data_IF_753670343763
#
_entry.id   IF_753670343763
#
_cell.length_a   1.000
_cell.length_b   1.000
_cell.length_c   1.000
_cell.angle_alpha   90.00
_cell.angle_beta   90.00
_cell.angle_gamma   90.00
#
_symmetry.space_group_name_H-M   'P 1'
#
loop_
_entity.id
_entity.type
_entity.pdbx_description
1 polymer ?
#
# COMPACT_ATOMS: atom_id res chain seq x y z
N UNK A 1 -42.54 47.84 -7.49
CA UNK A 1 -42.02 46.45 -7.74
C UNK A 1 -41.29 46.58 -8.14
N UNK A 2 -39.76 47.67 -8.16
CA UNK A 2 -38.59 47.30 -8.77
C UNK A 2 -37.37 46.95 -7.36
N UNK A 3 -38.09 47.29 -5.67
CA UNK A 3 -37.33 46.17 -5.12
C UNK A 3 -37.73 44.59 -4.78
N UNK A 4 -38.20 44.18 -5.45
CA UNK A 4 -38.79 42.61 -5.21
C UNK A 4 -38.05 42.15 -6.57
N UNK A 5 -37.46 42.80 -7.68
CA UNK A 5 -36.72 42.09 -8.46
C UNK A 5 -35.07 42.16 -8.11
N UNK A 6 -34.71 42.82 -7.38
CA UNK A 6 -33.33 43.24 -7.03
C UNK A 6 -33.21 42.23 -5.79
N UNK A 7 -33.84 41.62 -4.87
CA UNK A 7 -33.42 40.79 -4.07
C UNK A 7 -33.95 38.93 -4.60
N UNK A 8 -34.38 38.76 -5.60
CA UNK A 8 -34.56 37.84 -6.40
C UNK A 8 -33.14 37.23 -6.67
N UNK A 9 -32.17 38.42 -7.95
CA UNK A 9 -31.43 38.60 -8.23
C UNK A 9 -30.02 38.06 -7.38
N UNK A 10 -30.21 38.50 -6.16
CA UNK A 10 -29.00 38.59 -5.32
C UNK A 10 -29.03 36.74 -4.94
N UNK A 11 -30.19 36.31 -4.35
CA UNK A 11 -30.55 34.97 -4.18
C UNK A 11 -30.20 34.16 -4.89
N UNK A 12 -30.17 34.28 -6.43
CA UNK A 12 -29.75 33.14 -7.30
C UNK A 12 -28.14 33.78 -7.31
N UNK A 13 -27.32 34.39 -7.09
CA UNK A 13 -26.18 34.76 -7.21
C UNK A 13 -25.43 34.19 -5.64
N UNK A 14 -26.46 34.01 -4.91
CA UNK A 14 -25.87 33.29 -3.59
C UNK A 14 -25.87 31.86 -3.85
N UNK A 15 -27.28 31.36 -4.48
CA UNK A 15 -27.03 29.65 -4.73
C UNK A 15 -26.37 29.54 -5.63
N UNK A 16 -25.86 29.87 -6.78
CA UNK A 16 -25.20 30.05 -7.94
C UNK A 16 -23.56 30.09 -7.55
N UNK A 17 -22.93 30.41 -6.87
CA UNK A 17 -21.60 30.53 -5.83
C UNK A 17 -21.83 28.78 -4.53
N UNK A 18 -22.83 28.56 -4.24
CA UNK A 18 -23.00 26.98 -3.46
C UNK A 18 -22.28 26.13 -4.22
N UNK A 19 -22.97 25.86 -5.62
CA UNK A 19 -22.91 25.04 -6.23
C UNK A 19 -22.07 24.61 -6.78
N UNK A 20 -20.73 25.50 -6.86
CA UNK A 20 -19.50 24.94 -7.59
C UNK A 20 -18.53 24.85 -6.98
N UNK A 21 -17.88 24.78 -5.98
CA UNK A 21 -16.86 24.21 -5.52
C UNK A 21 -16.79 22.54 -4.72
N UNK A 22 -17.01 21.63 -5.72
CA UNK A 22 -16.67 20.37 -5.95
C UNK A 22 -15.15 20.35 -5.61
N UNK A 23 -14.83 19.49 -4.17
CA UNK A 23 -13.26 19.13 -4.06
C UNK A 23 -12.74 18.43 -5.26
N UNK A 24 -11.77 18.56 -5.55
CA UNK A 24 -10.54 18.26 -7.26
C UNK A 24 -11.06 16.61 -6.28
N UNK A 25 -11.17 15.73 -7.15
CA UNK A 25 -10.91 14.10 -6.87
C UNK A 25 -9.54 13.79 -7.66
N UNK A 26 -8.90 12.89 -6.58
CA UNK A 26 -8.12 11.92 -6.90
C UNK A 26 -8.34 10.33 -7.80
N UNK A 27 -7.87 10.13 -8.90
CA UNK A 27 -7.66 8.72 -9.18
C UNK A 27 -6.77 7.99 -9.08
N UNK A 28 -6.58 7.53 -7.62
CA UNK A 28 -5.09 6.47 -7.58
C UNK A 28 -5.58 4.91 -8.06
N UNK A 29 -4.54 4.83 -8.69
CA UNK A 29 -4.34 3.20 -9.93
C UNK A 29 -2.98 3.56 -10.08
N UNK A 30 -2.44 1.77 -10.05
CA UNK A 30 -1.05 1.49 -10.75
C UNK A 30 -1.02 1.81 -12.32
N UNK A 31 0.01 2.33 -12.88
CA UNK A 31 -0.38 2.11 -13.83
C UNK A 31 0.57 0.90 -14.47
N UNK A 32 0.08 -0.19 -14.88
CA UNK A 32 0.39 -1.10 -15.35
C UNK A 32 0.77 -1.28 -16.65
N UNK A 33 2.32 -1.66 -16.87
CA UNK A 33 2.88 -1.55 -18.12
C UNK A 33 4.08 -2.51 -18.85
N UNK A 34 3.69 -3.73 -19.42
CA UNK A 34 5.12 -4.81 -20.00
C UNK A 34 6.43 -3.83 -19.82
N UNK A 35 7.51 -4.49 -18.77
CA UNK A 35 9.09 -4.39 -18.20
C UNK A 35 8.81 -3.05 -17.49
N UNK A 36 8.12 -2.47 -16.67
CA UNK A 36 8.15 -1.85 -15.99
C UNK A 36 8.66 -2.22 -14.66
N UNK A 37 9.58 -1.82 -13.90
CA UNK A 37 10.34 -2.47 -12.75
C UNK A 37 10.33 -1.34 -11.34
N UNK A 38 10.35 -2.10 -10.24
CA UNK A 38 9.97 -1.43 -9.17
C UNK A 38 11.38 -2.19 -8.14
N UNK A 39 11.92 -1.68 -7.54
CA UNK A 39 12.77 -2.11 -6.62
C UNK A 39 12.29 -1.69 -5.32
N UNK A 40 12.32 -2.30 -4.45
CA UNK A 40 11.52 -2.18 -2.94
C UNK A 40 12.98 -2.41 -1.92
N UNK A 41 13.36 -1.66 -0.87
CA UNK A 41 13.48 -2.18 0.08
C UNK A 41 12.85 -2.24 1.37
N UNK A 42 12.33 -3.11 2.48
CA UNK A 42 12.07 -3.03 3.46
C UNK A 42 12.60 -3.10 4.64
N UNK A 43 12.42 -2.50 5.19
CA UNK A 43 12.75 -2.54 7.29
C UNK A 43 12.13 -3.19 7.76
N UNK A 44 12.07 -3.91 8.92
CA UNK A 44 11.61 -4.37 9.59
C UNK A 44 12.17 -3.64 11.08
N UNK A 45 11.70 -3.20 11.83
CA UNK A 45 12.87 -3.31 13.17
C UNK A 45 11.63 -3.66 14.38
N UNK A 46 12.05 -4.00 15.17
CA UNK A 46 11.30 -4.50 16.59
C UNK A 46 11.76 -5.25 17.66
N UNK A 47 10.96 -5.53 18.89
CA UNK A 47 11.19 -6.17 19.63
C UNK A 47 11.01 -7.33 20.06
N UNK A 48 11.44 -8.47 19.66
CA UNK A 48 11.21 -9.77 19.33
C UNK A 48 11.91 -10.73 20.95
N UNK A 49 11.07 -10.92 22.11
CA UNK A 49 11.71 -11.44 22.87
C UNK A 49 13.18 -10.78 23.45
N UNK A 50 12.68 -10.02 24.02
CA UNK A 50 13.62 -8.50 24.86
C UNK A 50 14.60 -8.69 23.76
N UNK A 51 14.89 -9.09 22.89
CA UNK A 51 15.65 -8.92 21.78
C UNK A 51 15.47 -8.11 20.46
N UNK A 52 16.12 -6.68 20.55
CA UNK A 52 15.83 -5.75 18.99
C UNK A 52 16.63 -6.80 18.37
N UNK A 53 15.64 -6.73 16.87
CA UNK A 53 16.23 -7.43 15.46
C UNK A 53 15.85 -6.17 14.87
N UNK A 54 16.59 -5.98 13.79
CA UNK A 54 16.48 -5.93 12.24
C UNK A 54 16.21 -6.57 11.00
N UNK A 55 14.97 -6.77 10.52
CA UNK A 55 15.15 -7.59 9.20
C UNK A 55 15.48 -6.62 7.84
N UNK A 56 16.04 -6.42 7.10
CA UNK A 56 16.28 -5.75 5.70
C UNK A 56 15.88 -7.14 4.80
N UNK A 57 14.81 -6.62 3.86
CA UNK A 57 14.94 -6.93 2.69
C UNK A 57 14.54 -6.11 1.62
N UNK A 58 15.53 -7.01 0.52
CA UNK A 58 15.32 -6.18 -1.07
C UNK A 58 14.86 -6.89 -1.61
N UNK A 59 13.56 -6.62 -2.70
CA UNK A 59 13.09 -7.04 -3.74
C UNK A 59 12.68 -5.85 -4.71
N UNK A 60 12.95 -6.92 -6.06
CA UNK A 60 12.09 -6.20 -7.61
C UNK A 60 10.96 -7.11 -7.74
N UNK A 61 9.94 -6.40 -8.16
CA UNK A 61 8.97 -6.19 -9.24
C UNK A 61 9.26 -6.16 -10.46
N UNK A 62 8.91 -6.55 -11.22
CA UNK A 62 8.89 -6.51 -12.68
C UNK A 62 7.29 -7.14 -13.75
N UNK A 63 6.82 -5.90 -14.42
CA UNK A 63 5.72 -6.26 -15.15
C UNK A 63 5.90 -7.27 -16.06
N UNK A 64 5.51 -8.54 -16.46
CA UNK A 64 6.05 -9.42 -17.24
C UNK A 64 5.37 -9.16 -18.37
N UNK A 65 3.24 -9.46 -18.01
CA UNK A 65 2.51 -8.98 -18.89
C UNK A 65 1.65 -8.41 -18.39
N UNK A 66 0.74 -7.37 -19.15
CA UNK A 66 -0.40 -6.81 -18.78
C UNK A 66 -1.49 -7.73 -19.41
N UNK A 67 -2.86 -8.40 -18.62
CA UNK A 67 -3.85 -8.74 -19.23
C UNK A 67 -4.89 -8.13 -19.98
N UNK A 68 -5.91 -8.35 -20.17
CA UNK A 68 -7.25 -7.66 -20.99
C UNK A 68 -7.96 -6.95 -20.24
N UNK A 69 -7.84 -7.24 -18.72
CA UNK A 69 -8.72 -6.72 -17.54
C UNK A 69 -7.45 -5.84 -16.68
N UNK A 70 -6.44 -5.34 -17.20
CA UNK A 70 -6.08 -4.02 -16.88
C UNK A 70 -5.40 -4.95 -15.67
N UNK A 71 -4.95 -5.78 -15.24
CA UNK A 71 -4.51 -6.75 -14.21
C UNK A 71 -2.74 -7.10 -14.54
N UNK A 72 -1.95 -7.40 -13.83
CA UNK A 72 -0.65 -7.82 -14.72
C UNK A 72 -0.24 -8.75 -13.81
N UNK A 73 0.77 -9.68 -14.68
CA UNK A 73 1.40 -10.98 -14.04
C UNK A 73 3.29 -9.99 -13.48
N UNK A 74 3.26 -10.16 -12.66
CA UNK A 74 4.30 -9.46 -12.19
C UNK A 74 5.32 -10.61 -11.41
N UNK A 75 6.24 -10.55 -11.48
CA UNK A 75 7.46 -11.43 -11.21
C UNK A 75 8.44 -10.91 -10.31
N UNK A 76 8.61 -11.02 -8.76
CA UNK A 76 9.18 -10.88 -7.86
C UNK A 76 9.83 -11.82 -7.26
N UNK A 77 11.29 -10.73 -7.62
CA UNK A 77 12.27 -11.72 -6.76
C UNK A 77 13.63 -11.14 -5.70
N UNK A 78 13.48 -11.96 -4.80
CA UNK A 78 14.36 -11.41 -3.83
C UNK A 78 15.52 -10.96 -3.61
N UNK A 79 16.53 -10.22 -3.55
CA UNK A 79 17.88 -9.70 -3.70
C UNK A 79 18.14 -10.05 -2.27
N UNK A 80 18.39 -11.31 -1.58
CA UNK A 80 19.32 -12.64 -1.25
C UNK A 80 20.33 -13.07 -1.04
N UNK A 81 20.64 -13.32 -0.06
CA UNK A 81 22.18 -14.21 -0.11
C UNK A 81 21.52 -15.52 0.05
N UNK A 82 21.24 -17.16 -0.46
CA UNK A 82 21.07 -18.26 0.03
C UNK A 82 21.09 -18.26 1.55
N UNK A 83 22.37 -17.97 2.55
CA UNK A 83 22.37 -18.51 4.00
C UNK A 83 21.23 -17.36 4.46
N UNK A 84 20.94 -15.82 3.75
CA UNK A 84 20.09 -15.03 4.46
C UNK A 84 18.63 -15.11 4.30
N UNK A 85 18.20 -16.36 2.99
CA UNK A 85 17.25 -16.35 2.87
C UNK A 85 16.78 -18.28 3.49
N UNK A 86 17.88 -18.47 3.87
CA UNK A 86 17.33 -20.05 4.89
C UNK A 86 17.41 -19.49 6.78
N UNK A 87 18.10 -18.24 6.85
CA UNK A 87 18.06 -17.64 7.94
C UNK A 87 16.31 -17.26 8.66
N UNK A 88 15.74 -16.14 7.24
CA UNK A 88 15.05 -15.50 7.31
C UNK A 88 13.62 -16.63 7.52
N UNK A 89 13.62 -17.71 6.59
CA UNK A 89 12.93 -18.76 6.36
C UNK A 89 12.62 -19.10 7.56
N UNK A 90 13.67 -19.89 8.98
CA UNK A 90 13.30 -20.14 9.82
C UNK A 90 12.70 -18.94 11.18
N UNK A 91 13.06 -17.79 10.76
CA UNK A 91 12.27 -16.83 11.25
C UNK A 91 10.86 -16.54 11.11
N UNK A 92 10.76 -16.56 9.48
CA UNK A 92 9.36 -16.18 9.01
C UNK A 92 8.40 -17.56 9.14
N UNK A 93 8.98 -18.80 9.42
CA UNK A 93 8.38 -19.67 8.96
C UNK A 93 6.59 -19.81 9.42
N UNK A 94 5.70 -18.80 10.87
CA UNK A 94 4.68 -18.61 10.68
C UNK A 94 3.79 -17.55 9.49
N UNK A 95 4.73 -17.46 8.91
CA UNK A 95 4.43 -16.94 7.78
C UNK A 95 4.30 -17.15 6.08
N UNK A 96 4.61 -18.34 6.04
CA UNK A 96 4.58 -18.76 5.07
C UNK A 96 6.49 -19.14 4.63
N UNK A 97 6.14 -19.56 3.12
CA UNK A 97 7.85 -19.75 2.68
C UNK A 97 7.84 -18.50 1.84
N UNK A 98 9.51 -18.21 1.82
CA UNK A 98 10.25 -17.21 1.02
C UNK A 98 10.47 -18.13 -0.03
N UNK A 99 9.84 -17.56 -0.97
CA UNK A 99 11.05 -17.97 -2.07
C UNK A 99 11.72 -16.52 -3.04
N UNK A 100 13.01 -17.20 -3.61
CA UNK A 100 13.79 -16.35 -4.24
C UNK A 100 12.95 -15.54 -5.32
N UNK A 101 12.10 -16.47 -6.29
CA UNK A 101 11.14 -15.58 -7.31
C UNK A 101 9.85 -16.32 -6.77
N UNK A 102 8.73 -15.33 -7.31
CA UNK A 102 7.72 -15.63 -7.14
C UNK A 102 6.80 -14.49 -8.27
N UNK A 103 5.47 -14.98 -8.53
CA UNK A 103 4.47 -14.62 -9.28
C UNK A 103 3.38 -14.12 -8.59
N UNK A 104 3.13 -12.94 -8.88
CA UNK A 104 1.93 -12.70 -8.33
C UNK A 104 1.16 -11.47 -9.59
N UNK A 105 -0.24 -11.90 -9.41
CA UNK A 105 -1.12 -11.32 -9.97
C UNK A 105 -1.16 -9.38 -9.07
N UNK A 106 -0.82 -8.81 -10.00
CA UNK A 106 -1.56 -7.01 -9.38
C UNK A 106 -2.50 -6.64 -9.95
N UNK A 107 -3.08 -5.41 -9.07
CA UNK A 107 -4.45 -4.75 -10.47
C UNK A 107 -4.13 -3.45 -10.25
N UNK A 108 -4.70 -2.61 -10.66
CA UNK A 108 -4.64 -1.66 -10.81
C UNK A 108 -4.89 -0.31 -9.58
N UNK A 109 -5.56 -1.07 -8.74
CA UNK A 109 -6.31 -0.29 -7.50
C UNK A 109 -5.53 -1.02 -6.39
N UNK A 110 -4.39 -1.61 -6.51
CA UNK A 110 -3.06 -2.07 -6.09
C UNK A 110 -3.07 -3.05 -5.46
N UNK A 111 -4.32 -3.91 -5.09
CA UNK A 111 -4.53 -5.44 -5.11
C UNK A 111 -3.27 -6.54 -5.68
N UNK A 112 -3.08 -7.13 -4.69
CA UNK A 112 -2.06 -8.01 -5.22
C UNK A 112 -2.07 -9.61 -4.73
N UNK A 113 -2.09 -10.58 -5.69
CA UNK A 113 -2.86 -11.83 -5.78
C UNK A 113 -1.13 -12.90 -5.71
N UNK A 114 -1.42 -13.96 -4.78
CA UNK A 114 -0.06 -14.62 -5.49
C UNK A 114 -0.59 -15.63 -6.00
N UNK A 115 0.44 -15.89 -6.99
CA UNK A 115 -0.16 -16.96 -8.12
C UNK A 115 0.98 -18.58 -7.82
N UNK A 116 1.92 -18.39 -6.92
CA UNK A 116 2.64 -19.31 -6.21
C UNK A 116 2.49 -19.36 -4.93
N UNK A 117 2.57 -20.92 -4.47
CA UNK A 117 2.47 -21.03 -2.89
C UNK A 117 3.06 -19.98 -2.04
N UNK A 118 3.93 -18.75 -2.42
CA UNK A 118 4.62 -17.93 -2.10
C UNK A 118 4.26 -17.03 -1.46
N UNK A 119 5.03 -17.20 -0.24
CA UNK A 119 5.15 -16.47 0.99
C UNK A 119 4.51 -14.80 1.24
N UNK A 120 3.77 -15.14 2.15
CA UNK A 120 3.22 -13.87 2.87
C UNK A 120 4.05 -12.45 3.36
N UNK A 121 5.25 -12.73 3.27
CA UNK A 121 5.62 -11.40 4.04
C UNK A 121 5.37 -9.86 3.48
N UNK A 122 5.49 -10.10 2.27
CA UNK A 122 5.65 -9.35 0.84
C UNK A 122 4.16 -8.46 1.05
N UNK A 123 3.21 -9.22 0.57
CA UNK A 123 1.69 -9.06 0.46
C UNK A 123 0.76 -8.29 1.38
N UNK A 124 1.57 -8.85 2.91
CA UNK A 124 1.11 -8.24 3.88
C UNK A 124 1.11 -6.68 4.13
N UNK A 125 1.52 -6.30 3.61
CA UNK A 125 1.22 -4.54 3.68
C UNK A 125 1.02 -4.02 2.11
N UNK A 126 -0.38 -4.76 1.33
CA UNK A 126 -0.47 -4.67 0.06
C UNK A 126 -2.21 -3.97 0.79
N UNK A 127 -1.95 -2.65 0.27
CA UNK A 127 -3.34 -1.94 0.86
C UNK A 127 -4.32 -1.95 -0.59
N UNK A 128 -5.06 -1.40 -0.27
CA UNK A 128 -6.00 -1.52 -1.60
C UNK A 128 -6.16 0.10 -1.62
N UNK A 129 -6.12 0.38 -3.22
CA UNK A 129 -6.55 1.91 -3.34
C UNK A 129 -8.11 1.69 -3.36
N UNK A 130 -8.95 3.14 -3.49
CA UNK A 130 -10.37 3.41 -3.69
C UNK A 130 -10.64 2.86 -5.15
N UNK A 131 -11.65 2.51 -5.32
CA UNK A 131 -12.79 2.12 -6.07
C UNK A 131 -12.81 3.64 -7.41
N UNK A 132 -13.58 4.09 -6.65
CA UNK A 132 -13.45 5.40 -7.38
C UNK A 132 -12.39 6.47 -7.12
N UNK A 133 -12.50 7.65 -7.61
CA UNK A 133 -11.88 9.05 -7.56
C UNK A 133 -12.46 9.71 -6.38
N UNK A 134 -11.52 9.90 -5.64
CA UNK A 134 -12.02 10.72 -4.19
C UNK A 134 -10.95 12.28 -3.72
N UNK A 135 -11.68 12.86 -2.79
CA UNK A 135 -11.61 13.82 -2.53
C UNK A 135 -9.93 13.65 -1.33
N UNK A 136 -9.74 14.73 -1.02
CA UNK A 136 -8.80 14.98 -0.05
C UNK A 136 -9.79 14.79 0.91
N UNK A 137 -9.12 13.72 1.72
CA UNK A 137 -9.93 14.05 3.68
C UNK A 137 -10.77 12.49 3.35
N UNK A 138 -11.31 11.75 1.95
CA UNK A 138 -11.87 11.07 1.98
C UNK A 138 -11.16 9.36 2.68
N UNK A 139 -11.94 9.04 2.93
CA UNK A 139 -12.25 7.37 3.60
C UNK A 139 -12.46 6.36 2.94
N UNK A 140 -12.05 5.10 3.25
CA UNK A 140 -12.46 3.79 2.93
C UNK A 140 -11.67 3.20 2.99
N UNK A 141 -12.44 1.55 3.56
CA UNK A 141 -11.73 0.50 4.30
C UNK A 141 -11.61 -0.54 3.03
N UNK A 142 -11.30 -1.89 3.56
CA UNK A 142 -10.53 -2.45 2.79
C UNK A 142 -10.10 -4.10 3.80
N UNK A 143 -10.32 -4.97 3.72
CA UNK A 143 -9.81 -6.68 4.31
C UNK A 143 -9.11 -7.25 2.70
N UNK A 144 -7.79 -7.29 3.67
CA UNK A 144 -6.95 -8.06 2.82
C UNK A 144 -6.35 -9.43 3.47
N UNK A 145 -6.71 -10.49 3.19
CA UNK A 145 -5.83 -11.91 3.31
C UNK A 145 -4.46 -12.44 2.38
N UNK A 146 -4.06 -12.21 3.58
CA UNK A 146 -2.80 -13.01 3.17
C UNK A 146 -2.36 -14.07 3.60
N UNK A 147 -2.43 -15.44 3.18
CA UNK A 147 -2.40 -16.44 3.52
C UNK A 147 -3.48 -16.90 5.29
N UNK A 148 -3.21 -17.49 6.10
CA UNK A 148 -4.49 -17.55 7.57
C UNK A 148 -4.33 -15.87 7.60
N UNK A 149 -3.82 -14.95 7.51
CA UNK A 149 -3.40 -13.44 8.11
C UNK A 149 -4.82 -12.77 7.58
N UNK A 150 -5.65 -12.50 7.81
CA UNK A 150 -6.72 -11.65 7.44
C UNK A 150 -6.20 -9.94 8.49
N UNK A 151 -6.62 -8.72 7.46
CA UNK A 151 -6.27 -7.84 8.11
C UNK A 151 -7.09 -6.31 7.92
N UNK A 152 -8.06 -5.72 8.34
CA UNK A 152 -8.38 -4.99 7.85
C UNK A 152 -7.80 -3.30 7.67
N UNK A 153 -8.02 -2.52 6.25
CA UNK A 153 -7.40 -1.06 6.60
C UNK A 153 -8.20 -0.22 6.76
N UNK A 154 -8.08 0.50 6.83
CA UNK A 154 -9.01 2.08 7.05
C UNK A 154 -7.99 3.24 6.51
N UNK A 155 -8.28 3.30 4.99
CA UNK A 155 -7.32 4.33 4.48
C UNK A 155 -7.74 5.71 4.52
N UNK A 156 -6.94 6.76 4.55
CA UNK A 156 -7.11 7.83 4.44
C UNK A 156 -6.54 9.21 3.46
N UNK A 157 -7.22 9.71 2.27
CA UNK A 157 -6.27 10.44 1.57
C UNK A 157 -5.95 11.44 2.42
N UNK A 158 -4.90 11.80 2.86
CA UNK A 158 -4.46 13.05 3.95
C UNK A 158 -4.11 14.12 2.93
N UNK A 159 -3.16 14.20 1.20
CA UNK A 159 -3.12 15.15 0.48
C UNK A 159 -2.22 14.71 -0.69
N UNK A 160 -1.65 15.63 -1.50
CA UNK A 160 -0.18 15.30 -1.99
C UNK A 160 0.53 16.14 -1.55
N UNK A 161 1.50 15.34 -1.78
CA UNK A 161 3.42 16.09 -1.47
C UNK A 161 4.12 15.98 -2.01
N UNK A 162 5.44 16.55 -2.51
CA UNK A 162 6.83 16.08 -2.73
C UNK A 162 7.24 15.53 -1.81
N UNK A 163 7.82 14.03 -2.23
CA UNK A 163 8.89 12.88 -2.02
C UNK A 163 9.65 12.54 -2.58
N UNK A 164 11.20 13.31 -1.69
CA UNK A 164 12.53 12.90 -3.12
C UNK A 164 11.78 13.83 -4.60
N UNK A 165 11.20 14.79 -4.89
CA UNK A 165 11.12 15.81 -5.98
C UNK A 165 10.18 15.14 -6.46
N UNK A 166 9.10 13.61 -6.63
CA UNK A 166 8.07 13.03 -6.99
C UNK A 166 6.68 13.45 -6.47
N UNK A 167 6.00 13.93 -7.14
CA UNK A 167 4.74 14.39 -6.40
C UNK A 167 3.71 13.24 -6.27
N UNK A 168 3.46 12.93 -4.82
CA UNK A 168 2.95 11.59 -4.36
C UNK A 168 1.46 11.76 -3.44
N UNK A 169 0.63 11.05 -3.46
CA UNK A 169 0.06 10.54 -2.80
C UNK A 169 0.16 10.54 -1.32
N UNK A 170 -0.29 11.19 -0.38
CA UNK A 170 -0.09 10.55 1.19
C UNK A 170 -0.98 9.89 1.64
N UNK A 171 -1.17 8.55 2.13
CA UNK A 171 -2.04 7.99 2.30
C UNK A 171 -1.79 7.53 4.04
N UNK A 172 -2.77 8.15 4.69
CA UNK A 172 -2.97 7.59 5.50
C UNK A 172 -3.53 5.82 6.08
N UNK A 173 -3.24 5.25 6.68
CA UNK A 173 -3.57 3.59 7.02
C UNK A 173 -3.41 2.96 8.14
N UNK A 174 -4.71 2.72 8.90
CA UNK A 174 -4.87 2.42 9.68
C UNK A 174 -5.67 1.07 10.30
N UNK A 175 -4.02 0.28 10.44
CA UNK A 175 -4.74 -1.56 10.37
C UNK A 175 -5.44 -1.83 11.56
N UNK A 176 -6.54 -2.73 11.88
CA UNK A 176 -7.53 -2.75 12.76
C UNK A 176 -7.14 -4.53 12.64
N UNK A 177 -7.14 -5.50 13.71
CA UNK A 177 -7.15 -6.52 14.01
C UNK A 177 -8.55 -6.84 13.93
N UNK A 178 -8.32 -8.54 13.39
CA UNK A 178 -9.58 -9.02 12.90
C UNK A 178 -10.14 -9.71 13.96
N UNK A 179 -11.63 -10.10 14.70
CA UNK A 179 -11.64 -10.59 15.97
C UNK A 179 -11.10 -12.18 15.94
N UNK A 180 -11.25 -12.81 14.93
CA UNK A 180 -11.01 -14.44 14.99
C UNK A 180 -9.84 -14.96 14.09
N UNK A 181 -9.11 -13.73 13.42
CA UNK A 181 -7.65 -13.94 13.18
C UNK A 181 -6.00 -13.85 13.37
N UNK A 182 -5.67 -15.16 13.33
CA UNK A 182 -4.36 -15.31 14.19
C UNK A 182 -3.48 -15.43 13.15
N UNK A 183 -2.43 -14.84 12.97
CA UNK A 183 -1.80 -13.43 14.05
C UNK A 183 -2.69 -12.49 13.94
N UNK A 184 -3.33 -11.50 15.14
CA UNK A 184 -3.50 -10.32 14.92
C UNK A 184 -2.53 -9.32 14.67
N UNK A 185 -2.69 -8.37 14.01
CA UNK A 185 -2.04 -7.16 13.68
C UNK A 185 -2.67 -5.94 13.58
N UNK A 186 -2.05 -5.09 14.50
CA UNK A 186 -2.89 -3.61 14.45
C UNK A 186 -1.72 -2.29 14.39
N UNK A 187 -2.11 -1.41 13.93
CA UNK A 187 -0.81 -0.42 13.99
C UNK A 187 -1.56 0.94 12.97
N UNK A 188 -0.11 1.87 12.87
CA UNK A 188 -0.89 2.68 12.01
C UNK A 188 0.79 2.89 11.03
N UNK A 189 -0.21 3.02 9.60
CA UNK A 189 1.34 3.75 8.08
C UNK A 189 0.38 5.19 7.92
N UNK A 190 1.80 5.65 7.47
CA UNK A 190 1.90 6.62 6.12
C UNK A 190 2.34 5.96 4.91
N UNK A 191 1.27 5.70 3.60
CA UNK A 191 2.13 5.56 2.55
C UNK A 191 2.21 6.38 1.91
N UNK A 192 3.27 6.78 0.89
CA UNK A 192 3.25 7.35 -0.71
C UNK A 192 3.23 6.81 -1.53
N UNK A 193 2.42 7.03 -2.68
CA UNK A 193 2.29 6.92 -3.81
C UNK A 193 2.21 7.62 -5.03
N UNK A 194 3.26 7.10 -5.47
CA UNK A 194 3.61 8.02 -6.61
C UNK A 194 2.39 8.62 -7.57
N UNK A 195 2.10 9.58 -7.64
CA UNK A 195 0.66 10.33 -8.14
C UNK A 195 0.85 10.35 -10.38
N UNK A 196 1.66 10.09 -10.29
CA UNK A 196 1.34 9.26 -12.12
C UNK A 196 1.99 8.18 -12.05
N UNK A 197 2.73 7.24 -11.15
CA UNK A 197 2.44 5.83 -11.83
C UNK A 197 1.83 4.75 -10.58
N UNK A 198 1.48 5.63 -9.59
CA UNK A 198 0.37 4.93 -8.75
C UNK A 198 1.41 3.68 -7.83
N UNK A 199 2.55 3.53 -8.18
CA UNK A 199 3.52 2.87 -7.48
C UNK A 199 3.87 3.36 -5.66
N UNK A 200 4.00 2.18 -4.82
CA UNK A 200 4.58 3.03 -3.54
C UNK A 200 5.65 3.30 -3.49
N UNK A 201 5.71 4.37 -3.46
CA UNK A 201 7.67 5.36 -3.09
C UNK A 201 7.50 5.15 -1.61
N UNK A 202 7.39 5.29 -0.40
CA UNK A 202 7.54 4.80 0.96
C UNK A 202 6.42 4.39 1.61
N UNK A 203 6.31 3.74 2.44
CA UNK A 203 5.87 3.08 3.54
C UNK A 203 6.55 3.50 5.27
N UNK A 204 5.73 4.34 6.15
CA UNK A 204 6.62 4.25 7.26
C UNK A 204 5.05 3.86 8.34
N UNK A 205 5.40 2.89 9.34
CA UNK A 205 5.01 3.02 10.41
C UNK A 205 5.09 2.35 11.44
N UNK A 206 4.01 2.01 12.49
CA UNK A 206 4.41 0.89 13.54
C UNK A 206 3.08 0.36 13.93
N UNK A 207 3.60 -1.18 13.59
CA UNK A 207 2.99 -2.32 13.76
C UNK A 207 2.62 -2.68 15.09
N UNK A 208 2.01 -3.24 15.94
CA UNK A 208 1.87 -4.46 17.17
C UNK A 208 1.45 -5.83 16.37
N UNK A 209 1.95 -6.85 16.67
CA UNK A 209 1.61 -7.92 16.20
C UNK A 209 1.41 -8.94 17.19
N UNK A 210 0.28 -9.77 16.93
CA UNK A 210 0.33 -11.13 18.04
C UNK A 210 0.10 -12.24 17.47
N UNK A 211 0.52 -13.48 17.50
CA UNK A 211 1.15 -14.42 16.94
C UNK A 211 1.28 -15.68 17.97
N UNK A 212 0.30 -16.04 19.23
CA UNK A 212 0.53 -17.10 19.70
C UNK A 212 2.01 -16.58 20.58
N UNK A 213 2.77 -17.35 21.11
CA UNK A 213 4.12 -16.88 21.78
C UNK A 213 4.69 -15.57 21.06
N UNK A 214 4.31 -15.53 19.66
CA UNK A 214 5.24 -14.03 19.04
C UNK A 214 4.52 -13.10 19.51
N UNK A 215 4.49 -11.97 20.42
CA UNK A 215 3.95 -10.58 20.27
C UNK A 215 4.94 -9.56 20.37
N UNK A 216 5.19 -8.54 19.78
CA UNK A 216 6.00 -7.46 19.66
C UNK A 216 5.47 -6.45 18.96
N UNK A 217 5.79 -5.22 18.71
CA UNK A 217 5.97 -4.02 18.46
C UNK A 217 7.23 -3.98 17.10
N UNK A 218 6.70 -3.44 15.64
CA UNK A 218 7.77 -3.48 14.72
C UNK A 218 7.38 -1.71 14.22
N UNK A 219 8.64 -1.18 14.04
CA UNK A 219 9.06 -0.22 13.10
C UNK A 219 9.18 -0.65 11.66
N UNK A 220 7.85 -0.36 10.78
CA UNK A 220 7.79 -0.84 9.14
C UNK A 220 8.70 0.57 8.24
N UNK A 221 9.78 -0.22 7.27
CA UNK A 221 10.11 1.39 6.76
C UNK A 221 9.97 0.30 5.50
N UNK A 222 8.83 0.89 4.03
CA UNK A 222 9.40 0.68 2.83
C UNK A 222 9.92 1.87 2.45
N UNK A 223 10.43 1.53 1.00
CA UNK A 223 11.03 2.41 -0.14
C UNK A 223 11.02 1.50 -1.25
N UNK A 224 10.67 2.10 -2.12
CA UNK A 224 10.14 2.60 -3.46
C UNK A 224 10.99 3.33 -4.85
N UNK A 225 11.74 2.49 -5.58
CA UNK A 225 12.17 3.31 -6.67
C UNK A 225 12.00 2.45 -7.82
N UNK A 226 12.12 3.36 -9.21
CA UNK A 226 12.11 2.73 -10.62
C UNK A 226 12.86 1.77 -10.43
N UNK A 227 13.23 0.27 -11.02
CA UNK A 227 14.50 -0.22 -11.10
C UNK A 227 14.65 0.25 -12.63
N UNK A 228 15.66 0.98 -12.69
CA UNK A 228 16.20 1.16 -13.89
C UNK A 228 16.74 1.19 -14.80
N UNK A 229 16.39 0.97 -16.35
CA UNK A 229 17.09 0.13 -17.30
C UNK A 229 18.53 0.15 -17.18
N UNK A 230 19.00 -0.82 -16.98
CA UNK A 230 20.19 -1.02 -16.75
C UNK A 230 21.05 -0.14 -17.68
N UNK A 231 22.14 0.69 -17.54
CA UNK A 231 22.82 1.19 -18.70
C UNK A 231 23.49 0.16 -19.61
#
# INVERSE_FOLDING_TARGET
MAVAARVACMLWLAVGLLAGCRAPEHTIRRALREGDGWRYTLTLQGILREQTDTLELRYTDRVVRVEPDGSALVERTLDLEPDALQRLQASAAPFGELKPKSRWRVYPDGRETPLDEAGFFIGAFAYAYPDRPVPIGAQWGRVARVGSLEVKYLCQLEGIEPLAGVSCYRIRVEVEPMPDSLPQMEGEMTVHVDALSGWTRQIRGTLSMRAGALQGDFTLTVRGEPAGEKP
#
